data_IF_686134623596
#
_entry.id   IF_686134623596
#
_cell.length_a   1.000
_cell.length_b   1.000
_cell.length_c   1.000
_cell.angle_alpha   90.00
_cell.angle_beta   90.00
_cell.angle_gamma   90.00
#
_symmetry.space_group_name_H-M   'P 1'
#
loop_
_entity.id
_entity.type
_entity.pdbx_description
1 polymer ?
#
# COMPACT_ATOMS: atom_id res chain seq x y z
N UNK A 1 -4.21 1.75 -4.82
CA UNK A 1 -2.79 2.46 -5.47
C UNK A 1 -2.16 1.53 -5.90
N UNK A 2 -1.55 1.30 -7.14
CA UNK A 2 -0.70 0.77 -8.05
C UNK A 2 1.25 0.90 -7.04
N UNK A 3 1.69 0.23 -7.20
CA UNK A 3 3.42 -0.02 -6.94
C UNK A 3 3.91 1.20 -7.33
N UNK A 4 3.98 1.64 -9.15
CA UNK A 4 4.27 3.06 -9.25
C UNK A 4 4.05 4.27 -8.41
N UNK A 5 2.87 4.21 -8.47
CA UNK A 5 1.97 5.20 -7.51
C UNK A 5 2.80 5.54 -6.48
N UNK A 6 3.25 4.55 -5.63
CA UNK A 6 3.58 4.32 -4.28
C UNK A 6 5.57 4.53 -4.65
N UNK A 7 5.98 3.98 -5.68
CA UNK A 7 7.28 4.67 -5.97
C UNK A 7 7.20 6.17 -5.58
N UNK A 8 6.52 6.49 -6.81
CA UNK A 8 6.18 8.22 -7.27
C UNK A 8 6.45 9.08 -6.08
N UNK A 9 5.46 8.63 -5.04
CA UNK A 9 5.52 9.40 -4.03
C UNK A 9 6.55 9.20 -2.98
N UNK A 10 7.13 8.21 -2.66
CA UNK A 10 8.88 7.50 -2.24
C UNK A 10 9.72 8.61 -2.62
N UNK A 11 9.72 8.34 -4.12
CA UNK A 11 11.05 9.45 -4.81
C UNK A 11 10.83 10.64 -4.74
N UNK A 12 9.67 11.30 -4.16
CA UNK A 12 8.98 12.90 -4.25
C UNK A 12 9.72 13.30 -2.82
N UNK A 13 9.38 12.23 -1.62
CA UNK A 13 9.38 12.71 -0.21
C UNK A 13 10.79 12.22 -0.20
N UNK A 14 11.89 11.53 -0.65
CA UNK A 14 13.38 11.30 -0.16
C UNK A 14 14.08 12.23 -0.17
N UNK A 15 14.05 13.39 -1.19
CA UNK A 15 14.89 14.78 -0.85
C UNK A 15 14.30 15.51 0.55
N UNK A 16 12.92 15.39 0.66
CA UNK A 16 12.78 16.00 1.62
C UNK A 16 12.63 15.51 3.14
N UNK A 17 13.33 14.10 3.44
CA UNK A 17 13.06 13.62 4.28
C UNK A 17 12.69 14.29 5.96
N UNK A 18 13.84 15.31 6.16
CA UNK A 18 13.49 15.73 7.38
C UNK A 18 12.28 16.90 7.60
N UNK A 19 12.11 17.77 6.45
CA UNK A 19 10.92 18.28 6.60
C UNK A 19 9.35 18.59 6.49
N UNK A 20 9.54 17.09 5.72
CA UNK A 20 8.26 16.19 5.31
C UNK A 20 7.56 17.28 4.13
N UNK A 21 6.74 16.37 3.67
CA UNK A 21 6.00 17.41 1.75
C UNK A 21 4.13 17.44 2.68
N UNK A 22 3.38 18.47 2.50
CA UNK A 22 2.56 18.38 2.46
C UNK A 22 1.34 17.56 1.37
N UNK A 23 0.12 17.42 1.67
CA UNK A 23 -0.41 16.73 1.19
C UNK A 23 -0.69 17.27 -0.52
N UNK A 24 -0.96 18.39 -0.33
CA UNK A 24 -1.51 19.13 -1.39
C UNK A 24 0.22 18.92 -2.71
N UNK A 25 1.11 19.69 -2.15
CA UNK A 25 2.49 19.61 -2.86
C UNK A 25 2.42 18.04 -3.31
N UNK A 26 2.66 17.47 -2.43
CA UNK A 26 2.72 15.75 -3.16
C UNK A 26 1.82 15.54 -3.57
N UNK A 27 0.33 15.92 -3.78
CA UNK A 27 -0.41 15.34 -5.31
C UNK A 27 0.10 16.66 -6.58
N UNK A 28 0.47 17.61 -6.12
CA UNK A 28 1.18 18.21 -7.89
C UNK A 28 2.16 17.34 -8.27
N UNK A 29 3.18 17.31 -7.14
CA UNK A 29 4.76 16.29 -7.60
C UNK A 29 4.07 14.68 -8.34
N UNK A 30 3.23 14.03 -7.67
CA UNK A 30 2.60 12.99 -8.39
C UNK A 30 1.46 12.69 -8.90
N UNK A 31 1.21 13.84 -9.50
CA UNK A 31 -0.47 14.06 -10.40
C UNK A 31 -1.62 12.61 -9.46
N UNK A 32 -1.57 13.06 -8.42
CA UNK A 32 -2.35 12.14 -7.57
C UNK A 32 -3.14 13.18 -6.97
N UNK A 33 -4.94 12.53 -6.76
CA UNK A 33 -5.96 13.21 -6.06
C UNK A 33 -5.53 13.60 -4.70
N UNK A 34 -5.43 14.72 -4.03
CA UNK A 34 -5.72 15.09 -2.71
C UNK A 34 -5.69 14.00 -1.92
N UNK A 35 -7.20 14.11 -2.02
CA UNK A 35 -8.14 13.25 -1.12
C UNK A 35 -7.71 11.62 -0.98
N UNK A 36 -7.36 11.08 -2.46
CA UNK A 36 -7.01 9.87 -2.62
C UNK A 36 -5.61 9.20 -1.60
N UNK A 37 -4.81 11.03 -1.97
CA UNK A 37 -3.79 10.62 -1.68
C UNK A 37 -3.63 10.66 0.29
N UNK A 38 -4.04 11.74 0.87
CA UNK A 38 -4.38 11.47 2.36
C UNK A 38 -5.27 10.14 3.15
N UNK A 39 -6.07 9.38 2.38
CA UNK A 39 -6.37 8.04 2.48
C UNK A 39 -5.23 7.38 2.78
N UNK A 40 -4.73 6.94 1.12
CA UNK A 40 -3.58 6.34 1.06
C UNK A 40 -2.16 6.56 2.15
N UNK A 41 -2.35 7.83 2.37
CA UNK A 41 -0.69 7.87 3.62
C UNK A 41 -1.12 7.54 4.63
N UNK A 42 -2.59 7.76 5.63
CA UNK A 42 -2.99 7.62 6.40
C UNK A 42 -2.79 6.17 6.75
N UNK A 43 -3.61 5.53 5.54
CA UNK A 43 -3.15 3.56 5.78
C UNK A 43 -2.08 3.24 5.88
N UNK A 44 -1.52 3.77 5.47
CA UNK A 44 0.08 2.87 4.79
C UNK A 44 1.61 3.60 6.04
N UNK A 45 1.14 3.43 7.07
CA UNK A 45 1.69 3.88 8.61
C UNK A 45 3.01 3.17 8.74
N UNK A 46 3.13 2.05 7.97
CA UNK A 46 4.38 1.40 8.02
C UNK A 46 5.23 1.84 6.93
N UNK A 47 4.83 3.20 6.19
CA UNK A 47 5.40 3.30 5.08
C UNK A 47 5.77 4.78 4.90
N UNK A 48 4.93 5.81 5.69
CA UNK A 48 4.82 7.05 5.56
C UNK A 48 4.16 7.37 7.02
N UNK A 49 4.96 8.59 7.65
CA UNK A 49 4.80 9.14 8.98
C UNK A 49 4.16 10.78 9.27
N UNK A 50 3.36 10.88 9.89
CA UNK A 50 2.99 12.52 9.61
C UNK A 50 4.16 12.86 11.06
N UNK A 51 4.55 14.10 10.50
CA UNK A 51 4.97 14.91 11.64
C UNK A 51 4.52 15.63 12.66
N UNK A 52 4.61 15.09 13.66
CA UNK A 52 3.60 15.72 14.90
C UNK A 52 3.88 17.33 14.70
N UNK A 53 2.77 17.36 15.71
CA UNK A 53 2.41 19.28 15.52
C UNK A 53 2.17 19.54 13.74
N UNK A 54 2.65 19.14 12.91
CA UNK A 54 2.59 19.46 11.55
C UNK A 54 1.58 18.66 10.58
N UNK A 55 1.18 19.15 9.82
CA UNK A 55 0.22 18.54 8.53
C UNK A 55 1.28 18.00 7.46
N UNK A 56 2.24 17.80 7.71
CA UNK A 56 3.48 17.31 6.54
C UNK A 56 3.42 15.90 7.02
N UNK A 57 3.67 14.99 6.21
CA UNK A 57 4.16 13.55 5.69
C UNK A 57 5.55 13.23 5.08
N UNK A 58 6.23 12.11 5.41
CA UNK A 58 7.40 12.04 5.56
C UNK A 58 7.87 10.17 5.54
N UNK A 59 8.88 9.95 5.11
CA UNK A 59 8.97 8.31 4.81
C UNK A 59 9.54 7.70 6.72
N UNK A 60 8.87 6.65 6.72
CA UNK A 60 8.62 5.94 8.35
C UNK A 60 9.79 5.44 8.05
N UNK A 61 10.79 5.86 8.70
CA UNK A 61 12.48 4.82 9.03
C UNK A 61 12.46 3.56 9.81
N UNK A 62 11.14 3.43 11.07
CA UNK A 62 11.10 2.64 11.43
C UNK A 62 10.03 1.36 11.53
N UNK A 63 9.70 1.47 10.01
CA UNK A 63 8.22 0.87 9.76
C UNK A 63 9.28 -0.19 8.27
N UNK A 64 8.21 -0.84 7.70
CA UNK A 64 8.86 -1.89 6.81
C UNK A 64 9.63 -1.14 5.70
N UNK A 65 10.30 -1.95 5.64
CA UNK A 65 11.51 -1.34 4.70
C UNK A 65 12.95 -0.04 4.82
N UNK A 66 12.50 0.34 6.46
CA UNK A 66 13.59 1.01 6.92
C UNK A 66 13.77 2.68 6.07
N UNK A 67 12.65 2.86 5.44
CA UNK A 67 12.96 4.43 5.14
C UNK A 67 13.63 4.07 3.80
N UNK A 68 14.06 2.94 3.47
CA UNK A 68 14.69 2.53 1.70
C UNK A 68 13.21 2.32 0.51
N UNK A 69 13.52 3.39 -0.47
CA UNK A 69 12.33 3.17 -1.34
C UNK A 69 12.29 1.95 -1.95
N UNK A 70 13.22 0.89 -2.42
CA UNK A 70 13.66 -0.33 -2.97
C UNK A 70 12.86 -1.57 -2.30
N UNK A 71 13.28 -1.39 -0.74
CA UNK A 71 12.98 -2.17 0.44
C UNK A 71 11.32 -1.98 0.15
N UNK A 72 10.69 -0.67 0.27
CA UNK A 72 9.76 -0.61 0.81
C UNK A 72 8.61 -0.38 -0.43
N UNK A 73 9.21 -0.93 -1.60
CA UNK A 73 8.84 -1.18 -2.78
C UNK A 73 8.42 -2.81 -2.69
N UNK A 74 9.50 -3.36 -2.66
CA UNK A 74 9.75 -5.23 -2.46
C UNK A 74 8.51 -5.52 -1.89
N UNK A 75 8.54 -4.68 -0.44
CA UNK A 75 7.94 -5.52 0.79
C UNK A 75 6.19 -4.92 0.31
N UNK A 76 5.87 -4.09 -0.23
CA UNK A 76 4.49 -3.60 -0.54
C UNK A 76 4.16 -4.87 -1.82
N UNK A 77 4.90 -4.80 -3.19
CA UNK A 77 4.74 -5.75 -3.38
C UNK A 77 4.34 -6.94 -3.42
N UNK A 78 5.08 -7.93 -2.30
CA UNK A 78 4.73 -9.26 -1.51
C UNK A 78 3.63 -9.12 -0.94
N UNK A 79 3.03 -8.37 0.04
CA UNK A 79 2.05 -8.07 0.53
C UNK A 79 0.71 -7.73 -0.57
N UNK A 80 1.15 -7.61 -1.92
CA UNK A 80 -0.41 -7.78 -2.69
C UNK A 80 -0.31 -8.77 -3.67
N UNK A 81 0.97 -9.39 -3.44
CA UNK A 81 0.95 -10.68 -3.81
C UNK A 81 0.41 -11.91 -3.03
N UNK A 82 0.85 -12.31 -1.88
CA UNK A 82 0.47 -12.69 -0.46
C UNK A 82 -1.39 -12.21 -0.70
N UNK A 83 -1.65 -10.97 -0.37
CA UNK A 83 -3.26 -10.96 -0.46
C UNK A 83 -3.87 -11.56 -1.89
N UNK A 84 -3.26 -11.64 -3.35
CA UNK A 84 -4.35 -12.22 -4.30
C UNK A 84 -4.09 -13.53 -4.19
N UNK A 85 -3.04 -14.19 -3.28
CA UNK A 85 -3.04 -15.90 -3.51
C UNK A 85 -3.68 -16.27 -2.36
N UNK A 86 -3.78 -15.70 -1.10
CA UNK A 86 -4.93 -15.70 -0.13
C UNK A 86 -6.40 -15.52 -0.54
N UNK A 87 -6.48 -14.62 -1.59
CA UNK A 87 -8.05 -14.47 -2.21
C UNK A 87 -8.31 -15.63 -3.13
N UNK A 88 -7.19 -16.22 -4.65
CA UNK A 88 -7.61 -17.50 -5.05
C UNK A 88 -7.52 -18.44 -4.33
N UNK A 89 -6.94 -18.61 -2.87
CA UNK A 89 -6.91 -19.82 -1.99
C UNK A 89 -8.25 -20.19 -1.35
N UNK A 90 -8.94 -18.84 -1.20
CA UNK A 90 -10.56 -18.35 -0.59
C UNK A 90 -11.33 -19.08 -1.84
N UNK A 91 -11.13 -18.42 -3.10
CA UNK A 91 -12.19 -18.76 -4.11
C UNK A 91 -12.02 -20.65 -4.55
N UNK A 92 -10.79 -21.07 -4.76
CA UNK A 92 -10.62 -22.47 -4.74
C UNK A 92 -11.12 -23.35 -3.74
N UNK A 93 -11.20 -22.84 -2.45
CA UNK A 93 -12.04 -24.03 -1.38
C UNK A 93 -13.61 -24.14 -1.73
N UNK A 94 -14.24 -22.33 -2.04
CA UNK A 94 -15.82 -22.42 -1.85
C UNK A 94 -15.85 -23.20 -2.93
N UNK A 95 -14.79 -23.29 -4.30
CA UNK A 95 -15.05 -24.13 -5.45
C UNK A 95 -15.33 -25.67 -4.88
N UNK A 96 -14.39 -25.82 -4.25
CA UNK A 96 -14.35 -27.13 -4.33
C UNK A 96 -15.75 -28.26 -3.31
N UNK A 97 -16.24 -27.11 -2.18
CA UNK A 97 -16.79 -27.47 -1.41
C UNK A 97 -18.56 -27.67 -2.03
N UNK A 98 -18.59 -26.21 -3.17
CA UNK A 98 -19.82 -26.61 -4.22
C UNK A 98 -19.72 -27.88 -4.79
N UNK A 99 -18.70 -28.14 -5.58
CA UNK A 99 -18.76 -29.05 -6.27
C UNK A 99 -19.14 -30.57 -5.74
N UNK A 100 -18.26 -30.84 -4.28
CA UNK A 100 -18.80 -31.40 -3.09
C UNK A 100 -20.30 -31.95 -3.01
N UNK A 101 -20.95 -30.93 -2.37
CA UNK A 101 -22.29 -30.57 -2.49
C UNK A 101 -22.93 -31.04 -4.06
N UNK A 102 -22.87 -30.78 -5.04
CA UNK A 102 -23.48 -31.01 -6.45
C UNK A 102 -23.13 -32.81 -6.52
N UNK A 103 -22.07 -33.16 -6.62
CA UNK A 103 -21.77 -34.19 -6.12
C UNK A 103 -22.67 -35.49 -5.37
N UNK A 104 -22.77 -35.16 -4.46
CA UNK A 104 -23.37 -35.55 -3.35
C UNK A 104 -25.18 -35.53 -3.58
N UNK A 105 -25.40 -34.49 -3.98
CA UNK A 105 -27.18 -34.31 -4.02
C UNK A 105 -27.58 -35.18 -5.89
N UNK A 106 -26.56 -36.02 -6.48
CA UNK A 106 -27.25 -36.62 -7.45
C UNK A 106 -26.53 -37.86 -7.28
N UNK A 107 -26.35 -38.39 -6.51
CA UNK A 107 -26.17 -39.56 -6.09
C UNK A 107 -27.46 -40.48 -5.22
#
# INVERSE_FOLDING_TARGET
MKVHELKSILTVLAPNKRRGLGVFTLAEQTDLEPATLRKYLNKHQNYFVKIPNSQLYTINRHGDGKGDITQISAHYNARLNKQKRDQYLCLFTVFISLLSILITTNQ
#
